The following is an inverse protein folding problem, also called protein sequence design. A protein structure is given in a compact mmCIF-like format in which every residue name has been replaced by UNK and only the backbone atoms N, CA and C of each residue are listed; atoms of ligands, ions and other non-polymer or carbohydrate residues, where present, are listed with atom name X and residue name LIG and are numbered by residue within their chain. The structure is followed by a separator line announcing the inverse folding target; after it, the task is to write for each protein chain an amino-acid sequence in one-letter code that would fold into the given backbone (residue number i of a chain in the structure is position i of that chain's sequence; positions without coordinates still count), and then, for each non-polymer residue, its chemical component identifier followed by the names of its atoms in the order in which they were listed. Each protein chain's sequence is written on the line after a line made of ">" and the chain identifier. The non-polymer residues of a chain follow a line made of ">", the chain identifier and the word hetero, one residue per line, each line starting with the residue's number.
data_IF_256121662085
#
_entry.id   IF_256121662085
#
_cell.length_a   1.000
_cell.length_b   1.000
_cell.length_c   1.000
_cell.angle_alpha   90.00
_cell.angle_beta   90.00
_cell.angle_gamma   90.00
#
_symmetry.space_group_name_H-M   'P 1'
#
loop_
_entity.id
_entity.type
_entity.pdbx_description
1 polymer ?
#
# COMPACT_ATOMS: atom_id res chain seq x y z
N UNK A 1 18.67 17.96 1.24
CA UNK A 1 17.10 18.22 1.40
C UNK A 1 16.27 17.25 1.68
N UNK A 2 15.79 17.48 2.26
CA UNK A 2 14.65 16.38 2.57
C UNK A 2 12.98 16.67 1.65
N UNK A 3 12.88 15.05 1.26
CA UNK A 3 11.94 14.67 0.32
C UNK A 3 10.44 15.55 0.74
N UNK A 4 9.20 15.39 -0.03
CA UNK A 4 8.18 15.59 -0.31
C UNK A 4 7.80 14.97 0.68
N UNK A 5 6.36 14.60 1.43
CA UNK A 5 5.60 14.30 1.83
C UNK A 5 4.87 13.51 0.95
N UNK A 6 4.31 12.81 0.97
CA UNK A 6 2.75 12.47 0.16
C UNK A 6 2.36 11.26 0.49
N UNK A 7 1.33 11.37 0.00
CA UNK A 7 -0.04 10.36 1.01
C UNK A 7 -0.85 10.44 0.13
N UNK A 8 -0.97 8.01 -0.32
CA UNK A 8 -1.96 7.57 -1.47
C UNK A 8 -2.99 7.04 -0.98
N UNK A 9 -4.05 6.85 -1.95
CA UNK A 9 -4.97 5.30 -1.23
C UNK A 9 -4.77 4.88 -2.62
N UNK A 10 -4.57 3.17 -2.69
CA UNK A 10 -4.14 2.47 -3.75
C UNK A 10 -5.04 1.33 -3.47
N UNK A 11 -5.72 1.21 -4.65
CA UNK A 11 -6.63 -0.45 -4.57
C UNK A 11 -6.09 -1.19 -5.64
N UNK A 12 -6.34 -2.39 -5.00
CA UNK A 12 -5.32 -3.52 -5.95
C UNK A 12 -6.34 -4.60 -6.49
N UNK A 13 -6.29 -4.86 -7.14
CA UNK A 13 -7.25 -5.88 -8.02
C UNK A 13 -6.44 -7.57 -8.75
N UNK A 14 -7.38 -8.18 -8.87
CA UNK A 14 -6.74 -9.64 -9.43
C UNK A 14 -6.77 -10.44 -8.01
N UNK A 15 -5.86 -11.96 -8.30
CA UNK A 15 -6.04 -12.87 -7.41
C UNK A 15 -5.14 -12.25 -6.09
N UNK A 16 -5.25 -11.75 -5.42
CA UNK A 16 -4.89 -10.73 -4.23
C UNK A 16 -5.41 -10.80 -2.46
N UNK A 17 -6.41 -12.07 -2.82
CA UNK A 17 -6.55 -12.40 -1.05
C UNK A 17 -6.30 -13.41 -1.02
N UNK A 18 -5.66 -13.69 0.22
CA UNK A 18 -5.76 -15.39 0.82
C UNK A 18 -4.37 -15.79 0.06
N UNK A 19 -3.10 -14.82 0.09
CA UNK A 19 -2.21 -15.09 -0.70
C UNK A 19 -1.07 -14.36 0.41
N UNK A 20 -1.21 -14.36 1.45
CA UNK A 20 -0.38 -13.49 1.89
C UNK A 20 -0.70 -11.76 2.00
N UNK A 21 -1.09 -11.40 0.90
CA UNK A 21 -0.91 -10.24 0.61
C UNK A 21 -0.90 -8.99 1.75
N UNK A 22 -1.80 -8.87 2.39
CA UNK A 22 -1.77 -7.86 3.50
C UNK A 22 -0.77 -7.77 4.22
N UNK A 23 -0.11 -9.08 4.33
CA UNK A 23 1.28 -9.55 5.67
C UNK A 23 2.50 -8.81 4.71
N UNK A 24 2.70 -9.01 3.67
CA UNK A 24 3.74 -8.65 2.38
C UNK A 24 3.47 -7.78 2.43
N UNK A 25 2.22 -6.57 2.47
CA UNK A 25 2.09 -5.35 2.00
C UNK A 25 2.94 -4.35 3.47
N UNK A 26 2.76 -5.10 4.54
CA UNK A 26 3.08 -4.68 5.55
C UNK A 26 4.48 -4.63 5.89
N UNK A 27 5.17 -5.40 5.49
CA UNK A 27 6.74 -5.83 5.86
C UNK A 27 7.33 -5.01 4.72
N UNK A 28 6.27 -4.49 3.32
CA UNK A 28 7.11 -3.72 1.98
C UNK A 28 7.26 -2.58 2.76
N UNK A 29 6.17 -2.14 3.31
CA UNK A 29 5.68 -0.62 3.60
C UNK A 29 7.12 -0.55 5.02
N UNK A 30 6.28 -1.00 5.58
CA UNK A 30 7.65 -0.93 6.76
C UNK A 30 8.90 -0.73 6.48
N UNK A 31 9.30 -1.82 5.88
CA UNK A 31 11.08 -1.66 5.30
C UNK A 31 11.10 0.14 4.63
N UNK A 32 10.14 0.43 4.29
CA UNK A 32 10.58 1.60 3.59
C UNK A 32 9.71 2.47 4.01
N UNK A 33 10.00 2.92 5.36
CA UNK A 33 9.45 3.85 6.43
C UNK A 33 8.38 4.54 6.12
N UNK A 34 7.48 3.20 5.47
CA UNK A 34 6.07 4.57 5.46
C UNK A 34 4.99 3.75 6.62
N UNK A 35 3.72 4.78 6.47
CA UNK A 35 2.93 4.42 7.47
C UNK A 35 1.87 4.45 6.71
N UNK A 36 0.78 3.70 7.49
CA UNK A 36 -0.93 3.92 6.45
C UNK A 36 -1.34 2.24 7.49
N UNK A 37 -2.33 1.76 6.22
CA UNK A 37 -2.93 0.29 6.35
C UNK A 37 -3.12 0.07 5.23
N UNK A 38 -3.44 -1.55 5.22
CA UNK A 38 -3.82 -2.23 4.61
C UNK A 38 -5.26 -3.31 4.83
N UNK A 39 -6.03 -3.45 3.75
CA UNK A 39 -6.96 -3.88 4.30
C UNK A 39 -7.78 -4.97 3.10
N UNK A 40 -8.79 -6.02 3.27
CA UNK A 40 -9.53 -6.80 1.98
C UNK A 40 -10.50 -5.80 1.89
N UNK A 41 -11.22 -5.75 0.56
CA UNK A 41 -12.91 -5.29 0.72
C UNK A 41 -13.33 -6.66 0.31
N UNK A 42 -14.51 -6.59 0.35
CA UNK A 42 -15.81 -7.86 -0.19
C UNK A 42 -15.82 -7.50 -1.30
N UNK A 43 -15.52 -7.20 -2.78
CA UNK A 43 -15.42 -7.01 -3.83
C UNK A 43 -13.92 -8.16 -4.16
N UNK A 44 -13.08 -8.35 -3.26
CA UNK A 44 -11.60 -9.70 -3.47
C UNK A 44 -10.70 -8.44 -3.79
N UNK A 45 -10.69 -7.37 -4.10
CA UNK A 45 -9.28 -6.38 -4.04
C UNK A 45 -8.76 -6.22 -2.70
N UNK A 46 -7.86 -4.89 -2.66
CA UNK A 46 -7.52 -5.20 -1.43
C UNK A 46 -6.99 -3.26 -1.40
N UNK A 47 -7.01 -2.41 -0.69
CA UNK A 47 -7.15 -0.90 -0.43
C UNK A 47 -6.18 -1.43 0.62
N UNK A 48 -5.28 0.37 -0.04
CA UNK A 48 -4.01 0.36 1.34
C UNK A 48 -3.69 1.85 1.01
N UNK A 49 -3.63 2.86 1.95
CA UNK A 49 -3.32 3.89 2.65
C UNK A 49 -1.96 4.11 2.94
N UNK A 50 -1.45 5.09 1.87
CA UNK A 50 0.25 5.14 2.75
C UNK A 50 0.56 6.20 2.24
N UNK A 51 1.38 6.28 3.22
CA UNK A 51 1.89 7.96 3.86
C UNK A 51 3.49 7.92 4.20
N UNK A 52 4.05 9.02 3.36
CA UNK A 52 5.54 9.41 3.93
C UNK A 52 6.14 9.97 2.74
N UNK A 53 7.81 9.74 2.80
CA UNK A 53 8.64 10.13 1.75
C UNK A 53 7.80 10.26 -0.09
N UNK A 54 7.96 11.05 -0.48
CA UNK A 54 7.48 11.01 -2.13
C UNK A 54 8.22 9.64 -2.31
N UNK A 55 9.69 9.69 -2.35
CA UNK A 55 10.14 8.11 -3.31
C UNK A 55 9.90 7.07 -2.39
N UNK A 56 9.89 6.84 -1.42
CA UNK A 56 9.39 5.87 -0.66
C UNK A 56 7.82 5.38 -1.10
N UNK A 57 6.67 6.31 -1.39
CA UNK A 57 5.60 6.11 -1.69
C UNK A 57 5.61 6.17 -2.78
N UNK A 58 6.50 6.18 -3.92
CA UNK A 58 6.58 5.81 -5.34
C UNK A 58 7.24 4.53 -5.94
N UNK A 59 7.95 3.64 -4.78
CA UNK A 59 8.56 2.82 -5.12
C UNK A 59 7.36 1.81 -4.22
N UNK A 60 6.83 2.22 -3.07
CA UNK A 60 5.61 1.01 -2.65
C UNK A 60 4.84 0.74 -3.85
N UNK A 61 4.48 1.90 -4.72
CA UNK A 61 3.65 1.79 -5.95
C UNK A 61 3.89 0.54 -6.53
N UNK A 62 5.43 0.76 -6.84
CA UNK A 62 5.94 -0.08 -8.18
C UNK A 62 5.61 -1.14 -7.70
N UNK A 63 5.94 -1.52 -5.94
CA UNK A 63 6.24 -3.09 -5.63
C UNK A 63 4.47 -3.60 -5.67
N UNK A 64 3.64 -2.78 -5.55
CA UNK A 64 2.33 -2.91 -5.19
C UNK A 64 2.26 -3.86 -6.97
N UNK A 65 2.30 -3.37 -7.76
CA UNK A 65 1.83 -3.31 -9.19
C UNK A 65 2.39 -5.50 -9.12
N UNK A 66 3.31 -5.48 -8.79
CA UNK A 66 3.94 -7.31 -8.68
C UNK A 66 3.58 -7.84 -7.71
N UNK A 67 3.37 -7.54 -6.40
CA UNK A 67 2.22 -8.67 -5.56
C UNK A 67 3.86 -9.22 -5.07
N UNK A 68 3.34 -10.27 -3.94
CA UNK A 68 3.92 -11.37 -3.47
C UNK A 68 3.95 -11.99 -4.57
N UNK A 69 4.70 -13.24 -4.40
CA UNK A 69 5.03 -14.51 -5.01
C UNK A 69 3.36 -15.42 -6.15
N UNK A 70 2.75 -15.29 -4.82
CA UNK A 70 1.25 -15.80 -5.11
C UNK A 70 0.40 -15.47 -5.36
N UNK A 71 0.93 -14.01 -5.18
CA UNK A 71 -0.63 -13.13 -5.62
C UNK A 71 -0.29 -12.89 -7.71
N UNK A 72 -1.52 -12.42 -7.92
CA UNK A 72 -1.38 -12.05 -9.50
C UNK A 72 -2.75 -10.83 -9.23
N UNK A 73 -1.66 -9.63 -9.94
CA UNK A 73 -2.18 -8.22 -9.43
C UNK A 73 -2.29 -8.18 -11.42
N UNK A 74 -3.67 -7.54 -11.55
CA UNK A 74 -4.37 -6.97 -12.69
C UNK A 74 -4.46 -5.72 -12.85
N UNK A 75 -4.72 -5.26 -11.71
CA UNK A 75 -4.42 -3.96 -12.12
C UNK A 75 -4.29 -2.64 -10.39
N UNK A 76 -3.39 -1.66 -10.64
CA UNK A 76 -3.66 -0.80 -9.12
C UNK A 76 -4.16 0.93 -9.79
N UNK A 77 -5.15 1.16 -8.71
CA UNK A 77 -5.48 2.54 -9.15
C UNK A 77 -5.06 2.73 -7.98
N UNK A 78 -4.73 4.09 -8.20
CA UNK A 78 -4.15 5.22 -7.00
C UNK A 78 -4.30 6.63 -7.61
N UNK A 79 -4.85 6.97 -5.96
CA UNK A 79 -5.67 8.02 -5.50
C UNK A 79 -4.59 8.94 -4.89
N UNK A 80 -4.51 10.09 -5.39
CA UNK A 80 -3.60 10.97 -4.53
C UNK A 80 -3.98 11.74 -3.40
N UNK A 81 -4.33 11.55 -2.41
CA UNK A 81 -4.51 12.58 -1.14
C UNK A 81 -3.72 13.43 -0.33
N UNK A 82 -4.42 14.64 -0.11
CA UNK A 82 -3.50 15.51 0.70
C UNK A 82 -3.22 15.11 1.86
N UNK A 83 -2.16 14.97 1.90
CA UNK A 83 -1.23 14.85 3.31
C UNK A 83 -1.24 15.07 4.02
N UNK A 84 -1.68 14.98 5.69
CA UNK A 84 -2.41 15.15 7.10
C UNK A 84 -3.27 14.40 7.76
N UNK A 85 -3.05 12.75 7.19
CA UNK A 85 -3.55 12.11 8.51
C UNK A 85 -2.36 11.72 9.08
N UNK A 86 -1.97 11.62 10.52
CA UNK A 86 -1.23 10.78 11.13
C UNK A 86 -1.35 9.37 11.42
N UNK A 87 0.06 8.67 11.18
CA UNK A 87 -0.22 7.14 11.36
C UNK A 87 0.70 6.92 12.24
N UNK A 88 0.33 5.59 12.65
CA UNK A 88 1.22 5.05 14.01
C UNK A 88 1.55 3.61 13.53
N UNK A 89 2.68 3.78 12.06
CA UNK A 89 3.22 2.89 11.95
C UNK A 89 2.58 2.02 10.74
N UNK A 90 2.47 0.95 10.31
CA UNK A 90 1.97 0.25 8.95
C UNK A 90 0.92 -1.19 9.65
N UNK A 91 -0.48 -1.21 9.58
CA UNK A 91 -0.98 -1.90 9.89
C UNK A 91 -2.30 -2.27 9.05
N UNK A 92 -2.70 -3.87 9.30
CA UNK A 92 -3.27 -4.55 8.93
C UNK A 92 -4.83 -4.37 9.78
N UNK A 93 -6.14 -3.69 8.62
CA UNK A 93 -7.38 -3.59 9.38
C UNK A 93 -8.17 -3.91 8.84
N UNK A 94 -9.28 -4.34 9.29
CA UNK A 94 -10.37 -5.47 8.83
C UNK A 94 -11.06 -4.33 7.99
#
# INVERSE_FOLDING_TARGET
>A
MAGHRREVRARVYGNVQGVGFRIWARGEATSLGLAGWVRNEADGSVTTQIAGLDEAVSTMIGRLWKGPSEASVSRVDVEELAPGNTFVGFRIVA
#
